data_IF_851383730675
#
_entry.id   IF_851383730675
#
_cell.length_a   1.000
_cell.length_b   1.000
_cell.length_c   1.000
_cell.angle_alpha   90.00
_cell.angle_beta   90.00
_cell.angle_gamma   90.00
#
_symmetry.space_group_name_H-M   'P 1'
#
loop_
_entity.id
_entity.type
_entity.pdbx_description
1 polymer ?
#
# COMPACT_ATOMS: atom_id res chain seq x y z
N UNK A 1 -13.17 -5.28 15.63
CA UNK A 1 -12.29 -5.34 14.57
C UNK A 1 -11.95 -6.60 15.29
N UNK A 2 -11.85 -7.76 14.68
CA UNK A 2 -10.78 -8.87 14.80
C UNK A 2 -9.40 -9.20 14.69
N UNK A 3 -8.48 -9.70 14.99
CA UNK A 3 -7.10 -9.55 15.20
C UNK A 3 -7.15 -9.96 13.17
N UNK A 4 -7.49 -11.53 12.93
CA UNK A 4 -7.56 -11.59 11.34
C UNK A 4 -7.84 -10.45 10.91
N UNK A 5 -9.09 -9.89 10.82
CA UNK A 5 -9.18 -8.19 10.13
C UNK A 5 -8.03 -7.50 9.91
N UNK A 6 -7.60 -6.74 10.99
CA UNK A 6 -6.46 -6.68 11.66
C UNK A 6 -5.39 -6.41 10.31
N UNK A 7 -5.15 -7.89 10.57
CA UNK A 7 -3.82 -8.53 10.09
C UNK A 7 -3.93 -8.25 8.59
N UNK A 8 -5.48 -9.00 8.00
CA UNK A 8 -5.86 -8.70 6.24
C UNK A 8 -5.20 -7.71 5.78
N UNK A 9 -5.68 -6.30 6.44
CA UNK A 9 -5.69 -4.87 6.03
C UNK A 9 -4.54 -4.41 5.98
N UNK A 10 -3.17 -4.71 6.63
CA UNK A 10 -1.83 -5.03 6.20
C UNK A 10 -1.57 -5.86 5.45
N UNK A 11 -1.46 -6.79 5.39
CA UNK A 11 -1.28 -8.31 4.61
C UNK A 11 -1.04 -7.16 3.25
N UNK A 12 -2.64 -7.01 2.70
CA UNK A 12 -3.11 -6.36 1.56
C UNK A 12 -2.66 -5.32 1.20
N UNK A 13 -2.56 -4.33 1.73
CA UNK A 13 -2.20 -2.45 1.73
C UNK A 13 -1.12 -2.18 1.83
N UNK A 14 -0.17 -3.31 2.50
CA UNK A 14 1.46 -2.70 2.64
C UNK A 14 2.03 -3.91 2.41
N UNK A 15 1.67 -5.34 2.57
CA UNK A 15 2.97 -6.22 2.52
C UNK A 15 2.60 -6.60 1.15
N UNK A 16 1.57 -6.80 0.41
CA UNK A 16 0.89 -7.16 -0.84
C UNK A 16 1.08 -6.44 -2.14
N UNK A 17 1.53 -4.78 -1.60
CA UNK A 17 2.01 -3.87 -2.34
C UNK A 17 3.35 -3.58 -2.68
N UNK A 18 4.38 -4.13 -1.44
CA UNK A 18 5.54 -3.99 -1.90
C UNK A 18 6.10 -5.29 -2.31
N UNK A 19 5.34 -6.61 -1.92
CA UNK A 19 5.51 -7.86 -3.01
C UNK A 19 5.38 -7.58 -4.38
N UNK A 20 4.30 -6.44 -4.66
CA UNK A 20 4.06 -6.69 -5.81
C UNK A 20 5.04 -5.55 -6.77
N UNK A 21 5.77 -4.66 -5.98
CA UNK A 21 6.32 -3.30 -6.96
C UNK A 21 7.94 -4.63 -6.84
N UNK A 22 8.02 -5.22 -5.85
CA UNK A 22 9.59 -6.19 -6.09
C UNK A 22 9.32 -7.12 -6.84
N UNK A 23 8.13 -7.71 -7.54
CA UNK A 23 8.04 -8.58 -8.30
C UNK A 23 8.29 -8.04 -9.71
N UNK A 24 7.93 -6.65 -10.15
CA UNK A 24 7.36 -6.25 -11.12
C UNK A 24 8.75 -4.73 -11.71
N UNK A 25 9.00 -4.42 -10.73
CA UNK A 25 10.26 -3.63 -11.02
C UNK A 25 11.09 -3.71 -11.57
N UNK A 26 11.87 -5.44 -11.24
CA UNK A 26 12.99 -5.66 -12.45
C UNK A 26 13.25 -5.48 -14.04
N UNK A 27 12.35 -6.25 -14.46
CA UNK A 27 11.39 -6.56 -15.92
C UNK A 27 11.12 -4.91 -16.23
N UNK A 28 10.61 -4.29 -16.01
CA UNK A 28 10.49 -2.47 -15.70
C UNK A 28 11.86 -2.09 -16.20
N UNK A 29 12.53 -2.34 -15.57
CA UNK A 29 14.42 -1.33 -15.55
C UNK A 29 14.84 -1.99 -17.13
N UNK A 30 14.77 -3.71 -16.73
CA UNK A 30 15.35 -4.35 -17.63
C UNK A 30 15.07 -3.73 -18.92
N UNK A 31 13.61 -3.34 -19.17
CA UNK A 31 13.06 -3.11 -20.86
C UNK A 31 13.89 -1.45 -21.58
N UNK A 32 14.20 -0.87 -20.41
CA UNK A 32 14.90 0.64 -20.64
C UNK A 32 13.87 1.19 -21.39
N UNK A 33 12.87 1.30 -21.44
CA UNK A 33 11.40 2.09 -21.75
C UNK A 33 11.23 3.09 -20.72
N UNK A 34 11.37 3.07 -19.78
CA UNK A 34 10.70 3.76 -18.68
C UNK A 34 9.50 3.02 -18.89
N UNK A 35 8.82 3.85 -17.38
CA UNK A 35 7.75 3.50 -16.91
C UNK A 35 7.00 4.33 -15.65
N UNK A 36 6.13 3.88 -15.13
CA UNK A 36 5.78 4.57 -13.81
C UNK A 36 5.34 3.26 -13.19
N UNK A 37 5.22 3.57 -11.78
CA UNK A 37 4.65 2.60 -10.72
C UNK A 37 3.86 4.05 -9.74
N UNK A 38 2.18 3.74 -9.71
CA UNK A 38 1.39 4.78 -9.16
C UNK A 38 0.66 3.47 -8.08
N UNK A 39 1.23 4.04 -6.94
CA UNK A 39 0.13 3.07 -6.18
C UNK A 39 -1.01 4.25 -5.27
N UNK A 40 -2.02 3.56 -5.20
CA UNK A 40 -3.19 4.62 -4.66
C UNK A 40 -3.30 4.27 -2.92
N UNK A 41 -3.84 4.81 -2.76
CA UNK A 41 -3.57 5.55 -1.17
C UNK A 41 -5.08 5.96 -1.08
N UNK A 42 -6.00 6.44 0.18
CA UNK A 42 -7.15 6.96 0.32
C UNK A 42 -6.87 8.41 1.05
N UNK A 43 -7.65 9.02 1.25
CA UNK A 43 -7.87 10.19 2.31
C UNK A 43 -7.84 9.52 3.76
N UNK A 44 -7.86 8.23 4.15
CA UNK A 44 -7.91 7.33 5.10
C UNK A 44 -6.55 7.62 5.78
N UNK A 45 -5.89 7.67 4.49
CA UNK A 45 -3.89 7.94 5.28
C UNK A 45 -3.84 8.92 5.53
N UNK A 46 -4.40 10.39 5.77
CA UNK A 46 -4.35 11.44 5.54
C UNK A 46 -5.29 12.31 7.07
N UNK A 47 -6.36 11.46 7.22
CA UNK A 47 -7.35 11.85 7.88
C UNK A 47 -7.90 10.45 8.23
N UNK A 48 -8.27 10.56 10.18
CA UNK A 48 -8.50 9.60 10.97
C UNK A 48 -9.84 9.75 10.70
N UNK A 49 -10.53 8.76 10.27
CA UNK A 49 -12.23 8.24 10.17
C UNK A 49 -12.68 7.23 11.12
N UNK A 50 -13.25 7.57 12.44
CA UNK A 50 -13.39 7.12 13.09
C UNK A 50 -14.22 5.76 12.88
N UNK A 51 -14.54 4.82 12.83
CA UNK A 51 -14.73 3.29 13.16
C UNK A 51 -14.05 2.70 12.05
N UNK A 52 -12.89 3.62 11.22
CA UNK A 52 -11.93 2.19 10.30
C UNK A 52 -10.47 2.97 10.78
N UNK A 53 -10.19 2.11 11.72
CA UNK A 53 -9.06 2.44 12.43
C UNK A 53 -8.11 1.76 11.67
N UNK A 54 -8.01 0.20 11.47
CA UNK A 54 -7.46 -0.65 10.82
C UNK A 54 -7.17 -0.34 9.43
N UNK A 55 -8.03 0.12 8.64
CA UNK A 55 -7.71 1.49 7.37
C UNK A 55 -6.80 2.39 7.00
N UNK A 56 -7.01 3.05 8.47
CA UNK A 56 -6.45 4.22 8.48
C UNK A 56 -5.08 4.32 8.52
N UNK A 57 -4.63 2.81 9.55
CA UNK A 57 -3.26 2.79 9.93
C UNK A 57 -2.32 2.20 8.83
N UNK A 58 -3.06 1.21 7.87
CA UNK A 58 -2.78 0.81 6.96
C UNK A 58 -2.16 1.45 5.32
N UNK A 59 -2.73 2.32 5.81
CA UNK A 59 -2.98 3.62 4.54
C UNK A 59 -1.90 5.24 4.64
N UNK A 60 -2.50 5.00 6.17
CA UNK A 60 -1.03 6.40 6.73
C UNK A 60 0.47 6.02 6.61
N UNK A 61 0.82 5.09 6.30
CA UNK A 61 2.31 4.53 5.98
C UNK A 61 2.51 4.72 3.88
N UNK A 62 1.54 4.60 3.29
CA UNK A 62 1.47 4.27 2.03
C UNK A 62 2.01 5.51 1.29
N UNK A 63 1.44 6.76 1.91
CA UNK A 63 1.98 8.24 1.66
C UNK A 63 3.36 8.10 2.12
N UNK A 64 4.50 7.79 2.74
CA UNK A 64 5.38 7.95 2.85
C UNK A 64 6.78 7.68 1.48
N UNK A 65 5.90 7.15 0.73
CA UNK A 65 6.91 6.53 -0.61
C UNK A 65 6.84 7.25 -1.34
N UNK A 66 7.55 8.40 -1.26
CA UNK A 66 7.98 9.25 -2.61
C UNK A 66 9.74 10.01 -2.13
#
# INVERSE_FOLDING_TARGET
MSEQVWKDMFDVNLTGVFNTVRASLPSMVERGEGGSVVLTSSTAGLLGYLKHGALHCSEARALSAC
#
